data_IF_430586301282
#
_entry.id   IF_430586301282
#
_cell.length_a   1.000
_cell.length_b   1.000
_cell.length_c   1.000
_cell.angle_alpha   90.00
_cell.angle_beta   90.00
_cell.angle_gamma   90.00
#
_symmetry.space_group_name_H-M   'P 1'
#
loop_
_entity.id
_entity.type
_entity.pdbx_description
1 polymer ?
#
# COMPACT_ATOMS: atom_id res chain seq x y z
N UNK A 1 57.72 -14.95 -21.61
CA UNK A 1 57.22 -14.36 -20.48
C UNK A 1 55.70 -14.12 -20.95
N UNK A 2 54.67 -15.08 -20.32
CA UNK A 2 53.08 -15.11 -20.74
C UNK A 2 52.52 -13.85 -19.70
N UNK A 3 52.18 -12.57 -19.91
CA UNK A 3 51.03 -11.96 -19.03
C UNK A 3 49.97 -12.14 -18.96
N UNK A 4 49.83 -12.43 -17.69
CA UNK A 4 48.17 -12.79 -17.84
C UNK A 4 47.74 -11.82 -17.87
N UNK A 5 46.65 -11.06 -18.20
CA UNK A 5 46.06 -9.69 -17.87
C UNK A 5 44.41 -10.17 -16.57
N UNK A 6 44.87 -9.89 -15.68
CA UNK A 6 43.51 -9.97 -14.70
C UNK A 6 42.69 -9.05 -15.15
N UNK A 7 41.14 -9.57 -15.31
CA UNK A 7 39.67 -8.64 -15.72
C UNK A 7 39.15 -8.71 -14.51
N UNK A 8 39.60 -7.68 -13.33
CA UNK A 8 38.52 -7.55 -12.55
C UNK A 8 37.48 -7.73 -13.08
N UNK A 9 36.36 -8.29 -12.41
CA UNK A 9 34.88 -8.33 -12.74
C UNK A 9 33.85 -7.45 -11.92
N UNK A 10 33.84 -6.49 -12.34
CA UNK A 10 32.54 -4.90 -10.91
C UNK A 10 31.82 -5.67 -10.88
N UNK A 11 31.78 -6.13 -9.48
CA UNK A 11 30.12 -6.85 -9.25
C UNK A 11 29.43 -5.53 -9.08
N UNK A 12 28.46 -5.24 -9.51
CA UNK A 12 27.34 -4.27 -9.47
C UNK A 12 26.58 -4.60 -8.13
N UNK A 13 26.36 -4.11 -7.31
CA UNK A 13 25.34 -4.94 -5.99
C UNK A 13 23.72 -4.38 -6.88
N UNK A 14 23.12 -5.43 -7.24
CA UNK A 14 21.81 -5.18 -7.18
C UNK A 14 21.63 -4.73 -5.80
N UNK A 15 20.73 -4.13 -5.81
CA UNK A 15 19.65 -3.76 -4.73
C UNK A 15 18.44 -4.46 -4.85
N UNK A 16 18.62 -5.68 -4.49
CA UNK A 16 17.11 -6.36 -4.15
C UNK A 16 16.25 -5.46 -3.16
N UNK A 17 15.11 -5.09 -3.87
CA UNK A 17 14.35 -4.17 -2.30
C UNK A 17 13.60 -5.48 -2.32
N UNK A 18 13.69 -5.70 -0.76
CA UNK A 18 12.48 -7.14 -0.30
C UNK A 18 11.09 -6.80 -0.36
N UNK A 19 10.31 -7.13 -1.13
CA UNK A 19 9.39 -6.72 -1.00
C UNK A 19 8.09 -7.94 -0.27
N UNK A 20 7.05 -7.53 0.50
CA UNK A 20 6.48 -8.53 1.39
C UNK A 20 5.37 -8.41 0.84
N UNK A 21 4.62 -10.01 0.99
CA UNK A 21 3.52 -10.14 0.16
C UNK A 21 2.79 -11.19 1.21
N UNK A 22 1.01 -10.08 1.53
CA UNK A 22 0.57 -11.06 2.26
C UNK A 22 -0.61 -11.69 1.41
N UNK A 23 -0.45 -12.83 1.59
CA UNK A 23 -1.08 -14.31 1.00
C UNK A 23 -2.33 -14.89 1.81
N UNK A 24 -1.92 -14.51 2.76
CA UNK A 24 -3.07 -14.84 4.03
C UNK A 24 -2.71 -16.83 4.47
N UNK A 25 -1.83 -16.97 3.72
CA UNK A 25 -1.05 -18.21 3.96
C UNK A 25 -1.14 -18.88 5.39
N UNK A 26 -0.17 -17.86 6.04
CA UNK A 26 0.35 -18.00 7.83
C UNK A 26 -1.08 -17.98 8.51
N UNK A 27 -2.02 -17.89 7.89
CA UNK A 27 -3.41 -18.04 8.55
C UNK A 27 -4.08 -19.84 9.01
N UNK A 28 -4.87 -19.84 10.02
CA UNK A 28 -5.38 -21.45 10.25
C UNK A 28 -6.64 -21.44 10.13
N UNK A 29 -6.91 -22.09 8.60
CA UNK A 29 -8.52 -22.26 9.17
C UNK A 29 -8.85 -24.05 8.41
N UNK A 30 -10.13 -24.79 8.98
CA UNK A 30 -10.44 -25.93 8.15
C UNK A 30 -10.97 -25.74 6.68
N UNK A 31 -11.13 -26.76 5.93
CA UNK A 31 -11.81 -26.84 4.66
C UNK A 31 -12.68 -26.28 4.97
N UNK A 32 -13.31 -25.78 3.69
CA UNK A 32 -14.15 -24.95 3.38
C UNK A 32 -15.28 -23.99 4.50
N UNK A 33 -14.01 -22.90 5.10
CA UNK A 33 -14.94 -22.22 5.88
C UNK A 33 -14.14 -20.81 6.23
N UNK A 34 -14.59 -20.18 7.25
CA UNK A 34 -13.42 -18.91 7.54
C UNK A 34 -13.85 -18.64 8.49
N UNK A 35 -13.17 -17.09 8.82
CA UNK A 35 -13.17 -16.67 9.71
C UNK A 35 -13.57 -15.11 9.63
N UNK A 36 -14.71 -14.73 10.57
CA UNK A 36 -15.38 -12.92 10.77
C UNK A 36 -15.15 -12.51 12.21
N UNK A 37 -14.65 -12.83 12.35
CA UNK A 37 -14.19 -12.40 14.18
C UNK A 37 -15.05 -12.67 14.61
N UNK A 38 -16.24 -13.98 14.76
CA UNK A 38 -16.87 -13.92 15.53
C UNK A 38 -16.68 -14.45 16.70
N UNK A 39 -15.32 -14.18 16.85
CA UNK A 39 -14.24 -14.61 18.71
C UNK A 39 -14.77 -13.21 19.00
N UNK A 40 -15.04 -11.70 18.47
CA UNK A 40 -14.55 -10.74 19.14
C UNK A 40 -13.33 -9.84 19.13
N UNK A 41 -12.29 -10.45 18.54
CA UNK A 41 -11.05 -10.13 18.78
C UNK A 41 -10.87 -8.44 17.84
N UNK A 42 -11.70 -7.99 16.91
CA UNK A 42 -12.16 -6.98 16.31
C UNK A 42 -10.35 -6.67 14.80
N UNK A 43 -9.76 -7.67 15.08
CA UNK A 43 -8.76 -7.74 13.96
C UNK A 43 -8.65 -9.30 13.99
N UNK A 44 -7.53 -9.36 12.72
CA UNK A 44 -6.43 -10.61 12.61
C UNK A 44 -5.52 -10.27 12.07
N UNK A 45 -4.23 -10.63 12.05
CA UNK A 45 -3.09 -10.08 11.32
C UNK A 45 -2.51 -11.27 10.62
N UNK A 46 -1.90 -10.87 8.84
CA UNK A 46 -1.55 -11.94 8.36
C UNK A 46 -0.01 -10.93 8.03
N UNK A 47 1.27 -11.41 7.79
CA UNK A 47 2.18 -11.10 6.87
C UNK A 47 2.88 -9.96 7.58
N UNK A 48 2.44 -9.71 8.72
CA UNK A 48 2.61 -8.44 9.96
C UNK A 48 2.38 -7.26 9.43
N UNK A 49 0.88 -7.25 8.77
CA UNK A 49 -0.02 -6.60 8.69
C UNK A 49 -1.38 -6.68 9.03
N UNK A 50 -1.98 -5.88 9.73
CA UNK A 50 -3.18 -5.91 10.78
C UNK A 50 -4.53 -6.02 9.98
N UNK A 51 -5.35 -6.37 9.89
CA UNK A 51 -6.67 -6.53 9.12
C UNK A 51 -8.21 -6.21 10.26
N UNK A 52 -8.55 -5.03 10.27
CA UNK A 52 -9.46 -4.71 11.00
C UNK A 52 -11.02 -5.80 10.91
N UNK A 53 -11.40 -6.36 11.62
CA UNK A 53 -13.19 -6.84 11.73
C UNK A 53 -14.08 -6.27 13.08
N UNK A 54 -15.39 -5.84 12.32
CA UNK A 54 -16.09 -6.01 13.42
C UNK A 54 -17.93 -7.03 13.22
N UNK A 55 -17.35 -7.55 13.97
CA UNK A 55 -18.61 -8.58 14.72
C UNK A 55 -19.73 -7.81 15.59
N UNK A 56 -20.95 -8.30 15.37
CA UNK A 56 -21.60 -7.71 16.41
C UNK A 56 -22.55 -9.01 16.67
N UNK A 57 -22.22 -9.45 18.05
CA UNK A 57 -22.61 -10.70 18.62
C UNK A 57 -24.19 -10.68 19.21
N UNK A 58 -25.13 -9.90 18.51
CA UNK A 58 -26.92 -9.90 19.00
C UNK A 58 -27.16 -11.84 19.32
N UNK A 59 -28.05 -11.62 20.55
CA UNK A 59 -28.51 -12.88 20.79
C UNK A 59 -29.84 -13.48 20.16
N UNK A 60 -30.44 -12.47 19.22
CA UNK A 60 -31.17 -13.14 18.25
C UNK A 60 -30.51 -12.93 16.95
N UNK A 61 -29.83 -12.48 16.36
CA UNK A 61 -29.65 -12.32 14.74
C UNK A 61 -28.02 -11.74 15.29
N UNK A 62 -26.76 -13.10 15.23
CA UNK A 62 -25.56 -12.32 15.42
C UNK A 62 -24.68 -12.10 13.84
N UNK A 63 -24.29 -11.01 13.58
CA UNK A 63 -23.78 -11.19 12.07
C UNK A 63 -22.25 -10.43 11.94
N UNK A 64 -21.62 -10.65 10.64
CA UNK A 64 -20.11 -9.75 10.90
C UNK A 64 -20.79 -8.39 9.92
N UNK A 65 -20.40 -7.34 11.19
CA UNK A 65 -21.17 -6.03 10.48
C UNK A 65 -20.01 -5.33 9.48
N UNK A 66 -18.88 -5.65 9.21
CA UNK A 66 -17.71 -4.88 8.84
C UNK A 66 -15.89 -5.01 9.11
N UNK A 67 -15.67 -4.90 7.77
CA UNK A 67 -14.07 -5.15 7.93
C UNK A 67 -13.59 -6.28 6.98
N UNK A 68 -12.78 -7.20 7.51
CA UNK A 68 -12.06 -8.45 6.64
C UNK A 68 -12.26 -9.23 7.57
N UNK A 69 -12.83 -10.44 6.94
CA UNK A 69 -12.71 -12.00 6.87
C UNK A 69 -11.58 -12.14 5.95
N UNK A 70 -11.08 -12.93 6.76
CA UNK A 70 -10.47 -14.27 6.05
C UNK A 70 -10.98 -15.71 5.51
N UNK A 71 -11.00 -16.59 4.51
CA UNK A 71 -12.17 -17.50 3.72
C UNK A 71 -11.07 -18.71 2.73
N UNK A 72 -11.08 -19.53 3.05
CA UNK A 72 -11.19 -21.12 2.13
C UNK A 72 -12.30 -21.29 1.07
N UNK A 73 -13.25 -20.49 1.25
CA UNK A 73 -14.52 -21.35 0.33
C UNK A 73 -14.46 -21.54 -0.90
N UNK A 74 -14.89 -22.60 -1.52
CA UNK A 74 -14.69 -22.46 -3.49
C UNK A 74 -16.24 -22.57 -3.73
N UNK A 75 -17.30 -22.31 -3.06
CA UNK A 75 -18.69 -22.33 -3.71
C UNK A 75 -18.43 -21.30 -4.65
N UNK A 76 -19.03 -21.29 -5.86
CA UNK A 76 -19.12 -20.00 -7.14
C UNK A 76 -19.95 -19.85 -7.33
N UNK A 77 -21.42 -20.75 -7.18
CA UNK A 77 -22.67 -21.21 -7.71
C UNK A 77 -24.07 -21.10 -7.06
N UNK A 78 -23.72 -20.57 -5.80
CA UNK A 78 -24.28 -20.68 -4.60
C UNK A 78 -25.07 -19.28 -5.04
N UNK A 79 -26.31 -18.65 -5.05
CA UNK A 79 -26.79 -17.18 -5.44
C UNK A 79 -27.25 -16.70 -3.89
N UNK A 80 -26.94 -15.38 -3.54
CA UNK A 80 -27.31 -14.62 -2.22
C UNK A 80 -26.36 -14.42 -1.05
N UNK A 81 -26.77 -14.09 -0.42
CA UNK A 81 -25.99 -13.31 0.97
C UNK A 81 -25.56 -14.87 1.76
N UNK A 82 -25.79 -15.82 1.78
CA UNK A 82 -25.36 -16.76 2.60
C UNK A 82 -24.44 -16.87 1.69
N UNK A 83 -23.52 -16.49 0.65
CA UNK A 83 -22.01 -17.16 -0.01
C UNK A 83 -21.25 -15.63 -0.16
N UNK A 84 -21.54 -14.87 0.94
CA UNK A 84 -20.68 -13.60 0.59
C UNK A 84 -19.35 -13.87 0.82
N UNK A 85 -18.65 -15.20 1.25
CA UNK A 85 -17.31 -15.35 2.05
C UNK A 85 -16.61 -16.10 1.03
N UNK A 86 -17.31 -16.73 0.16
CA UNK A 86 -16.75 -17.53 -1.27
C UNK A 86 -16.09 -16.19 -1.85
N UNK A 87 -15.55 -16.25 -2.72
CA UNK A 87 -14.45 -15.11 -4.07
C UNK A 87 -14.42 -16.44 -5.61
N UNK A 88 -15.51 -15.78 -6.16
CA UNK A 88 -15.94 -16.03 -7.13
C UNK A 88 -15.32 -17.17 -8.69
N UNK A 89 -13.80 -16.98 -8.22
CA UNK A 89 -12.37 -17.69 -8.77
C UNK A 89 -12.65 -19.24 -8.04
N UNK A 90 -13.24 -19.57 -6.76
CA UNK A 90 -13.42 -20.54 -6.19
C UNK A 90 -11.97 -20.89 -5.89
N UNK A 91 -10.97 -20.27 -5.55
CA UNK A 91 -9.83 -20.07 -5.01
C UNK A 91 -9.40 -18.76 -4.55
N UNK A 92 -8.18 -18.90 -4.06
CA UNK A 92 -7.48 -17.30 -3.58
C UNK A 92 -6.46 -17.67 -5.17
N UNK A 93 -5.70 -16.21 -4.99
CA UNK A 93 -4.74 -16.42 -6.48
C UNK A 93 -3.70 -17.26 -6.35
N UNK A 94 -3.58 -17.04 -8.14
CA UNK A 94 -3.15 -18.23 -8.24
C UNK A 94 -3.16 -19.77 -7.90
N UNK A 95 -3.81 -20.34 -7.69
CA UNK A 95 -4.44 -21.06 -6.39
C UNK A 95 -4.09 -21.46 -5.18
N UNK A 96 -3.55 -20.52 -4.72
CA UNK A 96 -3.55 -20.49 -3.63
C UNK A 96 -5.16 -20.69 -2.15
N UNK A 97 -4.84 -20.93 -1.09
CA UNK A 97 -6.12 -21.53 -0.36
C UNK A 97 -6.91 -21.18 -0.03
N UNK A 98 -6.24 -19.97 0.86
CA UNK A 98 -6.74 -18.72 1.35
C UNK A 98 -6.94 -16.91 0.64
N UNK A 99 -8.07 -16.32 1.13
CA UNK A 99 -7.90 -15.10 0.62
C UNK A 99 -8.58 -14.13 1.52
N UNK A 100 -8.86 -12.62 2.03
CA UNK A 100 -9.54 -11.91 2.28
C UNK A 100 -10.68 -11.49 1.73
N UNK A 101 -11.91 -11.42 2.31
CA UNK A 101 -12.82 -10.36 1.89
C UNK A 101 -13.39 -9.64 2.48
N UNK A 102 -14.09 -8.39 2.26
CA UNK A 102 -14.35 -7.74 3.13
C UNK A 102 -15.70 -7.18 2.75
N UNK A 103 -15.83 -6.50 3.30
CA UNK A 103 -17.59 -5.61 3.26
C UNK A 103 -17.42 -3.93 4.29
N UNK A 104 -17.88 -3.31 3.95
CA UNK A 104 -18.00 -1.49 4.60
C UNK A 104 -18.47 -1.97 6.10
N UNK A 105 -18.35 -1.23 7.11
CA UNK A 105 -19.17 -1.06 8.10
C UNK A 105 -19.97 -0.04 8.45
N UNK A 106 -21.23 0.24 9.12
CA UNK A 106 -21.32 1.25 9.42
C UNK A 106 -20.51 2.90 9.93
N UNK A 107 -19.92 2.21 10.48
CA UNK A 107 -18.83 3.17 10.88
C UNK A 107 -17.82 3.96 9.91
N UNK A 108 -17.29 3.24 8.92
CA UNK A 108 -16.44 3.14 8.01
C UNK A 108 -14.67 3.28 8.92
N UNK A 109 -14.75 2.47 9.76
CA UNK A 109 -13.11 2.73 10.40
C UNK A 109 -12.84 1.51 9.92
N UNK A 110 -13.00 0.63 9.32
CA UNK A 110 -12.33 -0.73 8.93
C UNK A 110 -11.33 -0.41 8.02
N UNK A 111 -10.19 -1.05 7.98
CA UNK A 111 -8.89 -0.61 7.15
C UNK A 111 -7.97 -1.83 7.54
N UNK A 112 -6.95 -1.37 7.24
CA UNK A 112 -5.99 -2.54 6.68
C UNK A 112 -4.68 -1.76 7.24
N UNK A 113 -3.93 -1.92 8.43
CA UNK A 113 -2.79 -1.09 9.31
C UNK A 113 -1.55 -1.86 9.16
N UNK A 114 -0.65 -1.24 8.48
CA UNK A 114 1.10 -1.79 8.43
C UNK A 114 1.72 -0.86 9.42
N UNK A 115 2.87 -1.94 9.55
CA UNK A 115 3.83 -1.46 10.73
C UNK A 115 4.66 0.01 9.86
N UNK A 116 3.72 1.33 10.03
CA UNK A 116 4.17 2.06 9.48
C UNK A 116 4.36 2.43 8.06
N UNK A 117 4.44 3.24 7.87
CA UNK A 117 4.30 4.02 6.34
C UNK A 117 5.09 3.18 5.27
N UNK A 118 4.20 1.85 4.09
CA UNK A 118 5.10 1.76 3.22
C UNK A 118 4.63 2.02 1.92
N UNK A 119 4.95 1.22 0.62
CA UNK A 119 4.30 1.16 -0.33
C UNK A 119 3.80 0.32 -0.82
N UNK A 120 2.42 0.35 -1.31
CA UNK A 120 1.20 -0.47 -1.78
C UNK A 120 1.87 -0.82 -3.31
N UNK A 121 2.82 -1.53 -3.72
CA UNK A 121 2.78 -1.75 -4.76
C UNK A 121 1.31 -2.45 -5.90
N UNK A 122 1.39 -3.06 -5.45
CA UNK A 122 0.24 -4.02 -6.11
C UNK A 122 -0.43 -4.96 -5.17
N UNK A 123 -2.00 -5.35 -5.57
CA UNK A 123 -2.80 -6.40 -5.22
C UNK A 123 -3.54 -6.75 -5.76
N UNK A 124 -4.29 -8.22 -5.66
CA UNK A 124 -4.78 -8.62 -6.54
C UNK A 124 -6.29 -9.10 -6.21
N UNK A 125 -7.74 -8.87 -6.93
CA UNK A 125 -8.72 -8.06 -6.28
C UNK A 125 -9.60 -9.36 -7.04
N UNK A 126 -10.95 -9.16 -6.79
CA UNK A 126 -12.07 -9.86 -7.40
C UNK A 126 -13.47 -9.55 -6.91
N UNK A 127 -14.35 -10.23 -7.52
CA UNK A 127 -15.58 -10.27 -6.59
C UNK A 127 -15.91 -11.35 -6.14
N UNK A 128 -16.36 -11.26 -4.84
CA UNK A 128 -17.05 -12.86 -4.03
C UNK A 128 -18.40 -12.86 -5.02
N UNK A 129 -18.30 -14.14 -4.63
CA UNK A 129 -19.58 -15.28 -5.24
C UNK A 129 -21.04 -14.41 -5.51
N UNK A 130 -21.55 -14.19 -4.50
CA UNK A 130 -22.39 -13.57 -3.54
C UNK A 130 -22.42 -11.92 -4.86
N UNK A 131 -21.56 -11.32 -4.91
CA UNK A 131 -21.67 -9.95 -5.78
C UNK A 131 -21.64 -10.41 -7.63
N UNK A 132 -20.63 -11.17 -7.84
CA UNK A 132 -20.40 -11.61 -9.16
C UNK A 132 -22.39 -12.21 -9.74
N UNK A 133 -22.83 -12.95 -8.77
CA UNK A 133 -24.35 -13.69 -9.23
C UNK A 133 -25.18 -12.83 -9.54
N UNK A 134 -25.01 -11.93 -8.29
CA UNK A 134 -25.86 -10.66 -8.37
C UNK A 134 -25.95 -9.72 -9.31
N UNK A 135 -24.76 -9.07 -9.65
CA UNK A 135 -25.05 -8.48 -10.92
C UNK A 135 -24.58 -9.26 -11.74
N UNK A 136 -24.38 -10.11 -12.49
CA UNK A 136 -24.75 -11.29 -13.58
C UNK A 136 -26.06 -11.75 -13.57
N UNK A 137 -26.89 -12.35 -12.58
CA UNK A 137 -28.31 -12.50 -13.16
C UNK A 137 -29.62 -12.18 -12.28
N UNK A 138 -29.17 -10.86 -11.44
CA UNK A 138 -29.87 -10.28 -10.31
C UNK A 138 -30.67 -11.36 -9.45
N UNK A 139 -30.90 -10.21 -8.24
CA UNK A 139 -31.64 -10.91 -7.44
C UNK A 139 -32.58 -10.22 -6.95
N UNK A 140 -33.35 -10.61 -5.69
CA UNK A 140 -34.92 -9.55 -4.97
C UNK A 140 -34.89 -8.14 -4.94
N UNK A 141 -33.52 -7.74 -4.97
CA UNK A 141 -32.94 -6.62 -4.43
C UNK A 141 -32.19 -5.88 -5.55
N UNK A 142 -31.15 -6.34 -5.99
CA UNK A 142 -30.00 -6.06 -7.29
C UNK A 142 -30.54 -6.03 -8.21
N UNK A 143 -30.34 -5.42 -9.63
CA UNK A 143 -30.37 -6.09 -10.69
C UNK A 143 -29.98 -6.12 -11.40
N UNK A 144 -29.71 -7.13 -12.38
CA UNK A 144 -28.77 -7.21 -13.77
C UNK A 144 -28.23 -6.64 -14.07
N UNK A 145 -26.65 -6.49 -14.28
CA UNK A 145 -26.19 -5.00 -14.75
C UNK A 145 -25.86 -5.48 -16.27
N UNK A 146 -26.54 -4.44 -16.79
CA UNK A 146 -26.16 -3.95 -18.55
C UNK A 146 -28.08 -3.98 -18.67
N UNK A 147 -28.97 -4.11 -17.63
CA UNK A 147 -30.02 -4.17 -18.16
C UNK A 147 -30.83 -2.18 -18.15
N UNK A 148 -31.95 -2.28 -18.94
CA UNK A 148 -32.19 -0.93 -18.83
C UNK A 148 -33.22 -0.25 -17.73
N UNK A 149 -33.55 -1.85 -16.91
CA UNK A 149 -34.74 -1.77 -15.51
C UNK A 149 -33.86 -2.34 -13.96
N UNK A 150 -34.01 -1.32 -13.25
CA UNK A 150 -34.13 -2.41 -11.70
C UNK A 150 -34.89 -3.76 -11.84
N UNK A 151 -34.36 -3.89 -10.45
CA UNK A 151 -35.00 -5.32 -9.82
C UNK A 151 -36.70 -5.69 -10.20
N UNK A 152 -37.28 -4.65 -10.11
CA UNK A 152 -38.75 -4.46 -10.48
C UNK A 152 -38.94 -4.36 -11.49
N UNK A 153 -38.53 -4.38 -12.89
CA UNK A 153 -38.42 -4.48 -13.85
C UNK A 153 -38.83 -2.42 -14.62
N UNK A 154 -38.65 -1.56 -13.86
CA UNK A 154 -38.58 -0.10 -13.68
C UNK A 154 -37.50 0.76 -14.40
N UNK A 155 -37.63 1.30 -15.72
CA UNK A 155 -36.30 2.29 -15.97
C UNK A 155 -35.98 2.61 -14.36
N UNK A 156 -34.06 2.14 -14.73
CA UNK A 156 -33.71 2.79 -13.36
C UNK A 156 -32.65 4.11 -13.73
N UNK A 157 -32.59 4.54 -14.86
CA UNK A 157 -31.91 5.89 -15.63
C UNK A 157 -30.39 5.47 -15.98
N UNK A 158 -29.71 4.27 -16.20
CA UNK A 158 -28.59 3.85 -15.85
C UNK A 158 -28.57 3.45 -17.77
N UNK A 159 -29.53 3.14 -18.10
CA UNK A 159 -29.93 2.46 -19.46
C UNK A 159 -29.10 1.34 -20.22
N UNK A 160 -28.57 0.53 -18.93
CA UNK A 160 -27.77 -0.60 -18.98
C UNK A 160 -25.76 -0.20 -18.91
N UNK A 161 -25.63 1.43 -19.00
CA UNK A 161 -24.37 1.45 -18.44
C UNK A 161 -24.34 1.63 -17.09
N UNK A 162 -23.15 0.63 -16.42
CA UNK A 162 -23.84 0.13 -15.25
C UNK A 162 -22.30 0.17 -14.56
N UNK A 163 -22.01 -0.14 -12.93
CA UNK A 163 -20.03 -0.11 -12.96
C UNK A 163 -20.50 -0.51 -11.34
N UNK A 164 -19.37 -1.00 -10.93
CA UNK A 164 -19.45 -1.51 -9.98
C UNK A 164 -18.00 -1.76 -9.75
N UNK A 165 -17.15 -0.94 -8.41
CA UNK A 165 -15.73 -0.45 -8.21
C UNK A 165 -15.14 -0.48 -6.72
N UNK A 166 -14.14 -0.43 -6.13
CA UNK A 166 -13.71 -0.17 -4.84
C UNK A 166 -12.84 1.27 -5.12
N UNK A 167 -13.12 1.93 -4.20
CA UNK A 167 -12.55 3.41 -3.54
C UNK A 167 -10.99 2.60 -2.92
N UNK A 168 -9.74 2.50 -3.21
CA UNK A 168 -9.00 2.09 -2.03
C UNK A 168 -8.46 3.40 -1.49
N UNK A 169 -8.33 4.00 -0.48
CA UNK A 169 -7.93 5.42 0.38
C UNK A 169 -6.41 4.86 0.93
N UNK A 170 -5.93 5.51 0.74
CA UNK A 170 -4.53 5.21 0.94
C UNK A 170 -4.41 6.59 2.24
N UNK A 171 -4.34 6.45 3.73
CA UNK A 171 -3.98 7.21 4.75
C UNK A 171 -2.81 6.95 5.38
N UNK A 172 -2.11 8.24 5.87
CA UNK A 172 -0.54 8.32 6.67
C UNK A 172 -0.67 8.12 8.02
N UNK A 173 0.19 8.01 8.68
CA UNK A 173 0.32 7.58 9.85
C UNK A 173 -0.69 8.49 11.21
N UNK A 174 -1.07 9.58 10.64
CA UNK A 174 -2.14 10.54 11.64
C UNK A 174 -3.68 10.33 11.00
N UNK A 175 -3.71 8.61 10.11
CA UNK A 175 -5.08 8.71 9.75
C UNK A 175 -5.40 10.10 8.69
N UNK A 176 -4.33 10.63 7.95
CA UNK A 176 -5.04 11.62 7.00
C UNK A 176 -5.30 10.87 5.48
N UNK A 177 -6.31 11.33 4.78
CA UNK A 177 -5.92 11.00 3.84
C UNK A 177 -5.33 11.68 2.73
N UNK A 178 -4.23 10.66 2.13
CA UNK A 178 -3.10 10.74 1.40
C UNK A 178 -3.80 11.06 -0.26
N UNK A 179 -4.14 9.84 -0.54
CA UNK A 179 -4.43 9.83 -2.19
C UNK A 179 -5.35 8.67 -2.15
N UNK A 180 -5.94 7.96 -3.05
CA UNK A 180 -7.11 6.93 -3.56
C UNK A 180 -6.48 6.55 -5.05
N UNK A 181 -7.29 5.25 -5.04
CA UNK A 181 -7.41 4.90 -6.41
C UNK A 181 -8.42 3.86 -6.60
N UNK A 182 -9.46 4.05 -7.08
CA UNK A 182 -10.61 3.11 -7.81
C UNK A 182 -10.51 2.24 -8.78
N UNK A 183 -10.72 0.89 -8.43
CA UNK A 183 -10.78 -0.30 -9.23
C UNK A 183 -11.96 -0.94 -9.17
N UNK A 184 -12.29 -0.66 -10.51
CA UNK A 184 -13.62 -1.42 -11.28
C UNK A 184 -13.43 -2.92 -10.78
N UNK A 185 -14.33 -3.50 -10.51
CA UNK A 185 -14.72 -5.19 -10.55
C UNK A 185 -16.50 -5.00 -11.42
N UNK A 186 -16.88 -4.59 -11.90
CA UNK A 186 -17.41 -4.35 -13.20
C UNK A 186 -17.61 -2.66 -13.91
N UNK A 187 -17.62 -3.12 -15.03
CA UNK A 187 -18.03 -1.89 -16.16
C UNK A 187 -18.19 -2.60 -17.21
N UNK A 188 -19.68 -1.47 -17.52
CA UNK A 188 -20.86 -1.83 -18.48
C UNK A 188 -21.04 -0.59 -19.77
N UNK A 189 -20.09 0.15 -19.35
CA UNK A 189 -20.03 1.76 -20.12
C UNK A 189 -18.92 1.67 -21.22
N UNK A 190 -19.09 1.12 -21.88
CA UNK A 190 -18.25 0.99 -22.99
C UNK A 190 -19.22 1.24 -23.94
N UNK A 191 -18.60 1.36 -25.37
CA UNK A 191 -19.46 1.95 -26.53
C UNK A 191 -19.54 0.43 -27.84
N UNK A 192 -18.55 -0.71 -27.37
CA UNK A 192 -18.85 -1.78 -27.80
C UNK A 192 -19.26 -2.51 -26.48
N UNK A 193 -20.72 -3.32 -26.10
CA UNK A 193 -20.74 -3.56 -24.95
C UNK A 193 -20.35 -5.22 -24.96
N UNK A 194 -19.14 -5.59 -26.37
CA UNK A 194 -18.66 -6.85 -25.62
C UNK A 194 -16.91 -6.71 -25.01
N UNK A 195 -16.84 -5.13 -25.04
CA UNK A 195 -15.60 -5.01 -23.75
C UNK A 195 -16.84 -4.90 -22.23
N UNK A 196 -18.04 -4.82 -22.11
CA UNK A 196 -17.78 -5.35 -20.85
C UNK A 196 -18.15 -6.15 -19.69
N UNK A 197 -17.64 -5.91 -18.86
CA UNK A 197 -17.45 -7.22 -18.09
C UNK A 197 -17.59 -7.18 -16.39
N UNK A 198 -17.76 -7.99 -15.80
CA UNK A 198 -18.03 -8.47 -14.43
C UNK A 198 -16.38 -9.49 -13.98
N UNK A 199 -15.81 -9.22 -13.34
CA UNK A 199 -15.10 -9.20 -12.66
C UNK A 199 -14.69 -10.36 -12.20
N UNK A 200 -14.50 -12.04 -12.69
CA UNK A 200 -14.87 -13.14 -12.06
C UNK A 200 -13.13 -13.86 -12.30
N UNK A 201 -12.11 -13.02 -11.91
CA UNK A 201 -10.72 -13.86 -12.13
C UNK A 201 -10.36 -12.66 -11.00
N UNK A 202 -8.85 -13.64 -10.31
CA UNK A 202 -8.22 -12.65 -9.60
C UNK A 202 -7.27 -11.65 -10.61
N UNK A 203 -7.94 -10.54 -10.57
CA UNK A 203 -7.03 -9.49 -11.23
C UNK A 203 -5.36 -8.37 -10.65
N UNK A 204 -4.62 -8.46 -11.07
CA UNK A 204 -3.50 -7.84 -9.95
C UNK A 204 -3.70 -6.26 -10.73
N UNK A 205 -3.84 -5.67 -9.86
CA UNK A 205 -4.04 -3.71 -9.81
C UNK A 205 -2.22 -3.21 -9.19
N UNK A 206 -2.09 -2.75 -9.92
CA UNK A 206 -0.91 -1.43 -10.03
C UNK A 206 -1.70 -0.42 -8.87
N UNK A 207 -1.17 -0.13 -7.61
CA UNK A 207 -1.76 0.44 -6.67
C UNK A 207 -0.79 1.67 -6.19
N UNK A 208 0.44 1.54 -6.06
CA UNK A 208 1.56 2.49 -5.93
C UNK A 208 1.23 3.74 -5.09
N UNK A 209 0.56 3.10 -3.68
CA UNK A 209 -0.26 4.07 -3.04
C UNK A 209 1.18 3.99 -2.00
N UNK A 210 1.72 5.03 -1.61
CA UNK A 210 2.16 5.63 -0.15
C UNK A 210 1.46 5.36 1.01
N UNK A 211 1.18 4.68 2.15
CA UNK A 211 0.32 4.36 3.02
C UNK A 211 0.47 3.82 4.15
N UNK A 212 0.18 4.79 5.65
CA UNK A 212 0.48 3.84 6.43
C UNK A 212 -0.75 2.80 6.89
N UNK A 213 -1.88 3.12 6.32
CA UNK A 213 -3.08 2.53 6.32
C UNK A 213 -3.86 2.86 5.10
N UNK A 214 -4.69 1.79 5.01
CA UNK A 214 -5.50 1.58 3.89
C UNK A 214 -6.98 1.50 4.39
N UNK A 215 -7.81 1.84 3.89
CA UNK A 215 -9.67 2.30 3.99
C UNK A 215 -10.23 1.70 2.41
N UNK A 216 -11.27 1.03 2.16
CA UNK A 216 -12.02 0.67 1.26
C UNK A 216 -14.05 1.42 1.38
N UNK A 217 -14.43 1.96 -0.18
CA UNK A 217 -15.25 2.05 -0.04
C UNK A 217 -15.74 1.59 -1.39
N UNK A 218 -16.90 0.18 -1.56
CA UNK A 218 -17.72 0.07 -2.27
C UNK A 218 -18.72 1.47 -3.10
N UNK A 219 -18.51 1.29 -4.33
CA UNK A 219 -20.04 2.20 -5.69
C UNK A 219 -20.23 1.56 -6.63
N UNK A 220 -21.98 1.88 -6.47
CA UNK A 220 -22.41 1.12 -7.46
C UNK A 220 -23.36 2.29 -8.46
N UNK A 221 -23.46 1.66 -9.29
CA UNK A 221 -24.54 2.39 -10.21
C UNK A 221 -25.93 1.79 -10.18
N UNK A 222 -25.86 0.63 -9.55
CA UNK A 222 -27.36 0.30 -8.75
C UNK A 222 -27.60 0.41 -7.53
N UNK A 223 -28.42 1.61 -7.68
CA UNK A 223 -28.58 2.70 -6.32
C UNK A 223 -30.35 2.56 -6.46
N UNK A 224 -30.78 1.86 -4.98
CA UNK A 224 -32.04 2.04 -4.22
C UNK A 224 -32.30 3.25 -3.42
N UNK A 225 -33.56 3.12 -2.89
CA UNK A 225 -34.03 4.30 -1.66
C UNK A 225 -33.01 4.51 -0.49
N UNK A 226 -32.99 3.12 0.07
CA UNK A 226 -31.78 2.67 1.10
C UNK A 226 -29.96 2.95 0.78
N UNK A 227 -29.64 3.01 -0.55
CA UNK A 227 -28.30 2.90 -0.89
C UNK A 227 -27.70 2.33 -1.86
N UNK A 228 -26.73 1.30 -1.65
CA UNK A 228 -26.56 0.42 -3.04
C UNK A 228 -27.33 -1.12 -3.02
N UNK A 229 -28.05 -1.30 -3.72
CA UNK A 229 -28.59 -2.61 -3.64
C UNK A 229 -27.52 -3.73 -4.23
N UNK A 230 -26.94 -3.72 -5.14
CA UNK A 230 -25.61 -4.51 -5.42
C UNK A 230 -24.92 -5.13 -4.26
N UNK A 231 -24.65 -6.03 -3.60
CA UNK A 231 -23.68 -6.94 -2.36
C UNK A 231 -22.54 -6.07 -2.39
N UNK A 232 -21.99 -5.45 -1.00
CA UNK A 232 -21.35 -4.43 -0.60
C UNK A 232 -19.80 -5.52 -0.32
N UNK A 233 -19.45 -6.69 -1.45
CA UNK A 233 -18.65 -7.33 -1.03
C UNK A 233 -17.55 -7.79 -1.83
N UNK A 234 -16.13 -7.90 -2.21
CA UNK A 234 -15.09 -8.13 -2.23
C UNK A 234 -14.16 -9.06 -2.01
N UNK A 235 -13.38 -9.72 -2.97
CA UNK A 235 -12.00 -10.61 -2.30
C UNK A 235 -10.78 -9.92 -3.24
N UNK A 236 -10.00 -9.89 -1.99
CA UNK A 236 -8.74 -9.48 -1.99
C UNK A 236 -7.55 -10.83 -1.44
N UNK A 237 -6.28 -10.26 -2.52
CA UNK A 237 -5.28 -11.26 -2.30
C UNK A 237 -4.17 -10.59 -2.19
N UNK A 238 -2.87 -11.26 -1.95
CA UNK A 238 -1.65 -11.21 -2.24
C UNK A 238 -1.40 -9.28 -2.56
N UNK A 239 -1.38 -8.69 -1.77
CA UNK A 239 -0.77 -7.04 -1.01
C UNK A 239 0.68 -7.37 -1.29
N UNK A 240 0.78 -6.79 -2.20
CA UNK A 240 2.54 -6.65 -2.15
C UNK A 240 3.15 -5.31 -1.57
N UNK A 241 3.83 -4.96 -0.49
CA UNK A 241 4.21 -4.09 0.13
C UNK A 241 5.52 -3.76 0.08
N UNK A 242 6.60 -2.78 -0.32
CA UNK A 242 7.69 -2.13 0.05
C UNK A 242 7.58 -1.28 1.68
N UNK A 243 8.49 -1.75 2.48
CA UNK A 243 8.68 -1.22 3.82
C UNK A 243 9.45 0.00 2.91
N UNK A 244 9.16 1.17 3.35
CA UNK A 244 10.42 2.68 2.67
C UNK A 244 11.80 2.59 3.90
N UNK A 245 12.16 1.37 3.52
CA UNK A 245 14.00 1.71 4.18
C UNK A 245 14.63 2.29 3.37
N UNK A 246 14.16 3.60 2.78
CA UNK A 246 14.94 4.50 2.34
C UNK A 246 15.30 5.20 3.38
N UNK A 247 15.64 5.66 3.96
CA UNK A 247 16.38 6.72 5.11
C UNK A 247 15.97 7.94 4.79
N UNK A 248 14.98 8.67 5.26
CA UNK A 248 14.18 10.10 5.35
C UNK A 248 15.78 10.74 5.01
N UNK A 249 15.51 10.96 4.01
CA UNK A 249 17.02 11.89 4.19
C UNK A 249 16.53 12.97 5.18
N UNK A 250 16.69 13.03 6.75
CA UNK A 250 16.92 13.98 7.43
C UNK A 250 17.74 15.21 6.11
N UNK A 251 16.78 16.20 6.43
CA UNK A 251 17.15 17.12 5.83
C UNK A 251 18.52 17.81 6.51
N UNK A 252 19.88 16.82 5.81
CA UNK A 252 20.75 17.17 6.98
C UNK A 252 20.80 18.57 6.66
N UNK A 253 20.96 19.52 8.32
CA UNK A 253 21.38 20.41 8.27
C UNK A 253 22.65 20.81 7.69
N UNK A 254 22.83 21.53 6.25
CA UNK A 254 24.15 21.07 5.37
C UNK A 254 25.08 22.08 6.01
N UNK A 255 25.57 21.38 6.94
CA UNK A 255 26.80 22.50 7.38
C UNK A 255 27.71 22.88 6.03
N UNK A 256 27.52 24.68 5.66
CA UNK A 256 27.96 25.15 4.71
C UNK A 256 29.23 25.71 5.10
N UNK A 257 30.17 25.99 4.05
CA UNK A 257 31.67 26.48 4.35
C UNK A 257 31.92 27.94 3.40
N UNK A 258 32.07 28.56 3.91
CA UNK A 258 32.56 29.94 3.00
C UNK A 258 33.95 30.74 3.48
N UNK A 259 34.44 30.89 2.68
CA UNK A 259 34.43 31.01 1.18
C UNK A 259 35.45 29.88 1.00
N UNK A 260 34.51 29.26 -0.06
CA UNK A 260 34.92 28.44 -1.06
C UNK A 260 36.01 28.67 -2.84
N UNK A 261 37.05 28.59 -2.79
CA UNK A 261 37.58 28.74 -2.54
C UNK A 261 38.04 29.40 -0.97
N UNK A 262 39.35 29.05 -0.32
CA UNK A 262 39.60 29.96 1.05
C UNK A 262 40.78 29.28 1.29
N UNK A 263 41.38 30.96 1.73
CA UNK A 263 42.91 31.12 1.72
C UNK A 263 43.08 30.82 3.38
N UNK A 264 42.89 31.91 4.19
CA UNK A 264 43.53 31.39 5.56
C UNK A 264 42.36 31.26 6.78
N UNK A 265 40.93 31.40 6.15
CA UNK A 265 40.13 31.47 7.32
C UNK A 265 38.65 30.45 6.29
N UNK A 266 38.35 29.48 7.23
CA UNK A 266 36.84 29.19 6.28
C UNK A 266 35.83 29.11 7.58
N UNK A 267 35.04 29.96 7.24
CA UNK A 267 33.72 30.13 8.24
C UNK A 267 32.63 28.88 7.64
N UNK A 268 32.22 28.08 9.13
CA UNK A 268 31.39 27.22 8.78
C UNK A 268 29.62 27.45 9.54
N UNK A 269 29.07 27.10 8.75
CA UNK A 269 27.76 27.85 9.64
C UNK A 269 26.71 26.50 9.67
N UNK A 270 25.72 26.48 10.71
CA UNK A 270 24.30 25.64 10.59
C UNK A 270 25.08 24.36 11.02
N UNK A 271 26.03 24.57 12.23
CA UNK A 271 26.68 23.16 13.06
C UNK A 271 27.39 24.02 14.16
N UNK A 272 26.56 23.46 15.04
CA UNK A 272 27.61 23.22 16.82
C UNK A 272 27.67 22.05 17.52
N UNK A 273 29.24 21.84 17.81
CA UNK A 273 29.73 20.79 18.27
C UNK A 273 31.00 20.14 17.66
N UNK A 274 31.66 19.50 18.04
CA UNK A 274 32.68 19.01 17.15
C UNK A 274 32.96 18.71 15.72
N UNK A 275 34.03 19.42 15.34
CA UNK A 275 33.96 18.94 13.45
C UNK A 275 35.80 18.64 13.13
N UNK A 276 35.74 17.62 12.51
CA UNK A 276 37.20 16.96 11.60
C UNK A 276 37.09 17.35 10.13
N UNK A 277 38.75 18.53 10.16
CA UNK A 277 38.88 18.48 8.72
C UNK A 277 39.78 17.24 8.07
N UNK A 278 39.58 17.05 6.93
CA UNK A 278 40.12 15.97 6.34
C UNK A 278 40.58 16.04 5.02
N UNK A 279 42.00 15.29 5.35
CA UNK A 279 42.61 15.03 3.75
C UNK A 279 41.45 14.79 2.91
N UNK A 280 41.78 14.38 1.03
CA UNK A 280 41.76 13.56 0.55
C UNK A 280 41.90 12.04 0.62
N UNK A 281 42.65 11.73 1.16
CA UNK A 281 42.97 10.07 1.74
C UNK A 281 42.52 9.92 2.95
N UNK A 282 41.76 11.02 3.99
CA UNK A 282 41.07 10.61 4.86
C UNK A 282 42.05 10.74 5.83
N UNK A 283 42.94 11.02 6.07
CA UNK A 283 43.90 11.31 7.37
C UNK A 283 43.23 13.24 7.91
N UNK A 284 42.90 13.26 9.39
CA UNK A 284 42.51 13.91 10.00
C UNK A 284 43.68 15.17 10.13
N UNK A 285 43.46 16.28 10.05
CA UNK A 285 44.79 17.11 9.65
C UNK A 285 44.50 18.40 11.03
N UNK A 286 42.80 18.64 10.84
CA UNK A 286 42.48 19.42 12.15
C UNK A 286 41.55 19.29 12.82
N UNK A 287 41.28 19.51 13.81
CA UNK A 287 39.80 19.37 14.74
C UNK A 287 39.41 20.54 15.09
N UNK A 288 38.17 20.85 15.32
CA UNK A 288 37.56 22.52 15.69
C UNK A 288 36.07 22.22 16.81
N UNK A 289 35.76 23.24 17.38
CA UNK A 289 35.04 23.00 17.91
C UNK A 289 34.02 24.29 17.29
N UNK A 290 32.89 23.73 17.13
CA UNK A 290 32.11 25.17 16.53
C UNK A 290 30.62 25.54 17.47
N UNK A 291 30.08 26.77 16.81
CA UNK A 291 29.03 27.13 17.95
C UNK A 291 27.94 28.06 16.71
N UNK A 292 27.75 27.26 15.89
CA UNK A 292 26.95 27.78 14.73
C UNK A 292 26.95 28.61 13.48
N UNK A 293 27.87 29.46 13.87
CA UNK A 293 28.46 30.17 13.20
C UNK A 293 29.91 30.52 13.20
N UNK A 294 31.20 29.58 12.74
CA UNK A 294 32.32 29.81 13.62
C UNK A 294 33.33 30.36 12.14
N UNK A 295 34.36 30.74 12.56
CA UNK A 295 35.02 31.11 11.77
C UNK A 295 36.43 29.99 12.31
N UNK A 296 37.13 29.04 11.53
CA UNK A 296 38.11 28.38 11.50
C UNK A 296 39.44 28.67 10.66
N UNK A 297 40.41 29.04 11.22
CA UNK A 297 41.40 29.04 10.86
C UNK A 297 42.03 27.67 10.19
N UNK A 298 42.65 28.14 8.53
CA UNK A 298 43.30 27.03 7.81
C UNK A 298 44.69 27.08 7.44
N UNK A 299 45.00 28.78 7.98
CA UNK A 299 46.26 28.70 7.29
C UNK A 299 47.85 27.80 7.45
N UNK A 300 47.76 26.43 8.25
CA UNK A 300 48.42 25.54 8.19
C UNK A 300 48.51 24.47 7.39
N UNK A 301 47.12 24.71 6.75
CA UNK A 301 46.75 23.72 5.77
C UNK A 301 47.43 24.06 4.52
N UNK A 302 47.94 23.19 3.96
CA UNK A 302 48.79 22.97 2.20
C UNK A 302 47.18 23.17 1.25
N UNK A 303 48.14 24.01 0.12
CA UNK A 303 47.36 23.81 -1.40
C UNK A 303 46.24 22.80 -1.33
N UNK A 304 44.93 22.14 -1.43
CA UNK A 304 44.89 21.39 -1.50
C UNK A 304 43.23 21.16 -1.30
N UNK A 305 42.26 20.13 -1.74
CA UNK A 305 41.12 19.75 -1.36
C UNK A 305 40.83 19.00 -0.11
N UNK A 306 39.80 19.31 0.59
CA UNK A 306 39.91 18.96 1.86
C UNK A 306 38.17 18.93 2.28
N UNK A 307 38.20 18.20 2.95
CA UNK A 307 36.57 17.65 3.41
C UNK A 307 36.35 17.96 5.02
N UNK A 308 35.28 19.06 5.87
CA UNK A 308 34.94 19.04 7.07
C UNK A 308 33.71 17.92 7.20
N UNK A 309 34.00 17.15 8.16
CA UNK A 309 33.03 16.33 8.54
C UNK A 309 32.40 16.82 10.05
N UNK A 310 31.26 16.59 10.74
CA UNK A 310 30.42 16.89 11.19
C UNK A 310 29.86 15.64 11.82
N UNK A 311 29.08 15.22 13.21
CA UNK A 311 27.99 14.61 13.76
C UNK A 311 27.05 14.13 12.39
N UNK A 312 26.66 15.38 12.26
CA UNK A 312 25.40 15.61 11.18
C UNK A 312 25.61 15.47 9.41
N UNK A 313 26.93 16.05 9.36
CA UNK A 313 27.32 15.76 7.61
C UNK A 313 28.64 16.16 7.33
N UNK A 314 28.33 16.84 6.01
CA UNK A 314 29.99 16.63 5.82
C UNK A 314 30.30 17.48 4.44
N UNK A 315 30.76 18.59 4.26
CA UNK A 315 31.49 19.49 3.63
C UNK A 315 32.51 19.54 2.17
N UNK A 316 32.90 19.56 1.49
CA UNK A 316 34.02 20.09 0.64
C UNK A 316 34.77 21.18 0.43
N UNK A 317 35.79 21.79 0.74
CA UNK A 317 36.66 23.21 0.47
C UNK A 317 37.59 22.70 -0.23
N UNK A 318 37.85 24.04 -0.83
CA UNK A 318 39.52 23.91 -1.64
C UNK A 318 40.22 25.07 -0.87
N UNK A 319 41.34 24.69 -0.16
CA UNK A 319 42.45 25.48 0.24
C UNK A 319 42.99 25.81 -0.94
N UNK A 320 43.46 27.25 -1.08
CA UNK A 320 44.67 28.21 -1.55
C UNK A 320 45.42 28.23 -1.33
#
# INVERSE_FOLDING_TARGET
MKKFLFSALAAIPFVMNAQNVVDFEDLNLSAESYYNGSDEAGSFASGGVSFSNTYVNDPSYPYWAGGFAYSNMTDNTTAGFTNMYSAYPASGAGSSAKYAVFTPGYSGAERVDFNGTVIVNKLKITNTTYAYLSMKDGDSFAKKFGSATNAAGEADGTDGKDFFYVTVYAHDVNDEKTDSLDIYLADFRFEDDNDDYILGSWKEIAVNLVAAKLSFKLTSSDIGEYGMNTPAYFALDDIEYATNVGVKGLDKVQVSVYPNPAENQLFVNNYSGTAGIYSMTGALVKSVQLDGTTAVDITELTTGIYQLVTETGSVKFNKR
#
